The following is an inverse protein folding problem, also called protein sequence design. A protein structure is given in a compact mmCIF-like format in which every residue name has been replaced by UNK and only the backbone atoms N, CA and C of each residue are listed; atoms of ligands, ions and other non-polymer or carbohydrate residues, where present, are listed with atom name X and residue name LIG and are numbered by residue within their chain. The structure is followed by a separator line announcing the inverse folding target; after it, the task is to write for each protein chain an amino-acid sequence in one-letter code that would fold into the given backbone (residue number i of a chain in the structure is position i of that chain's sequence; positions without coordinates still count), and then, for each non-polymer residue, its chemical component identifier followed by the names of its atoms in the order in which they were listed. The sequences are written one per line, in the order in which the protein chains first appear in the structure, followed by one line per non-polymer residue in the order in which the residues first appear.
data_IF_204393921968
#
_entry.id   IF_204393921968
#
_cell.length_a   1.000
_cell.length_b   1.000
_cell.length_c   1.000
_cell.angle_alpha   90.00
_cell.angle_beta   90.00
_cell.angle_gamma   90.00
#
_symmetry.space_group_name_H-M   'P 1'
#
loop_
_entity.id
_entity.type
_entity.pdbx_description
1 polymer ?
#
# COMPACT_ATOMS: atom_id res chain seq x y z
N UNK A 1 9.50 -16.36 -10.07
CA UNK A 1 9.15 -14.90 -11.01
C UNK A 1 9.90 -13.77 -10.24
N UNK A 2 9.18 -13.47 -9.27
CA UNK A 2 10.15 -12.21 -8.73
C UNK A 2 11.23 -11.94 -8.30
N UNK A 3 11.95 -12.84 -7.74
CA UNK A 3 13.46 -13.68 -7.11
C UNK A 3 14.15 -13.02 -8.13
N UNK A 4 13.66 -14.22 -9.41
CA UNK A 4 14.63 -13.53 -10.31
C UNK A 4 14.82 -12.25 -10.96
N UNK A 5 13.30 -11.20 -11.09
CA UNK A 5 13.39 -10.47 -11.63
C UNK A 5 14.42 -8.98 -10.48
N UNK A 6 14.31 -9.52 -9.31
CA UNK A 6 14.50 -8.25 -7.75
C UNK A 6 16.52 -8.81 -7.86
N UNK A 7 16.78 -9.99 -8.61
CA UNK A 7 18.19 -10.34 -8.73
C UNK A 7 19.00 -9.77 -9.93
N UNK A 8 18.12 -9.56 -10.83
CA UNK A 8 18.63 -9.32 -12.03
C UNK A 8 19.08 -7.18 -11.76
N UNK A 9 17.28 -6.72 -11.80
CA UNK A 9 17.81 -5.54 -11.14
C UNK A 9 19.08 -4.85 -10.12
N UNK A 10 18.60 -5.45 -9.70
CA UNK A 10 20.07 -5.36 -8.82
C UNK A 10 21.57 -5.06 -9.06
N UNK A 11 21.48 -5.92 -10.04
CA UNK A 11 23.00 -5.91 -10.89
C UNK A 11 23.29 -4.54 -11.24
N UNK A 12 22.37 -4.21 -11.91
CA UNK A 12 22.22 -2.74 -12.49
C UNK A 12 21.60 -1.56 -11.49
N UNK A 13 21.29 -1.67 -10.43
CA UNK A 13 21.31 -0.83 -9.47
C UNK A 13 22.92 -0.63 -8.45
N UNK A 14 23.39 -1.96 -8.77
CA UNK A 14 24.90 -2.13 -8.00
C UNK A 14 26.04 -0.63 -8.51
N UNK A 15 25.65 -0.91 -10.08
CA UNK A 15 26.14 -0.16 -11.05
C UNK A 15 25.74 1.12 -10.76
N UNK A 16 25.01 1.57 -10.02
CA UNK A 16 24.67 3.41 -10.80
C UNK A 16 23.89 3.36 -11.69
N UNK A 17 23.30 2.39 -12.24
CA UNK A 17 22.66 2.21 -13.96
C UNK A 17 21.54 2.55 -13.62
N UNK A 18 20.71 3.42 -14.26
CA UNK A 18 19.42 3.58 -14.49
C UNK A 18 18.64 2.40 -14.99
N UNK A 19 17.36 2.27 -14.46
CA UNK A 19 16.68 0.69 -14.66
C UNK A 19 15.15 1.47 -15.33
N UNK A 20 14.62 0.18 -15.48
CA UNK A 20 13.33 0.60 -16.65
C UNK A 20 12.53 -0.83 -16.28
N UNK A 21 11.17 -0.90 -16.26
CA UNK A 21 10.61 -1.76 -16.72
C UNK A 21 9.17 -1.47 -17.41
N UNK A 22 8.82 -2.97 -17.62
CA UNK A 22 7.09 -2.71 -18.25
C UNK A 22 6.05 -3.19 -17.50
N UNK A 23 5.25 -2.52 -17.60
CA UNK A 23 3.96 -2.09 -17.26
C UNK A 23 2.50 -2.94 -18.51
N UNK A 24 1.57 -3.24 -18.15
CA UNK A 24 0.66 -3.32 -19.27
C UNK A 24 -0.24 -2.77 -19.06
N UNK A 25 -1.10 -1.95 -19.70
CA UNK A 25 -2.35 -1.26 -19.82
C UNK A 25 -3.35 -2.36 -20.13
N UNK A 26 -4.68 -2.16 -19.45
CA UNK A 26 -5.41 -3.08 -19.14
C UNK A 26 -6.79 -2.76 -20.78
N UNK A 27 -6.86 -1.27 -21.31
CA UNK A 27 -7.40 -0.60 -22.01
C UNK A 27 -6.28 -1.24 -23.99
N UNK A 28 -5.23 -1.37 -23.85
CA UNK A 28 -4.30 -1.16 -24.91
C UNK A 28 -4.40 -2.16 -25.79
N UNK A 29 -4.49 -2.21 -26.88
CA UNK A 29 -4.65 -3.53 -27.52
C UNK A 29 -3.85 -4.01 -28.37
N UNK A 30 -2.99 -2.93 -28.84
CA UNK A 30 -1.19 -2.90 -29.98
C UNK A 30 -0.28 -3.17 -29.29
N UNK A 31 0.24 -4.44 -29.58
CA UNK A 31 1.38 -4.56 -29.22
C UNK A 31 2.23 -5.32 -30.50
N UNK A 32 3.54 -5.80 -30.20
CA UNK A 32 4.45 -5.86 -31.42
C UNK A 32 4.11 -7.36 -32.27
N UNK A 33 3.24 -8.22 -31.52
CA UNK A 33 2.65 -9.17 -32.43
C UNK A 33 1.25 -9.53 -31.96
N UNK A 34 0.39 -10.35 -33.36
CA UNK A 34 -0.88 -10.93 -32.88
C UNK A 34 -1.66 -11.41 -31.55
N UNK A 35 -0.46 -12.06 -31.09
CA UNK A 35 -1.05 -12.23 -29.75
C UNK A 35 -0.15 -11.16 -28.78
N UNK A 36 -1.29 -11.25 -27.88
CA UNK A 36 -1.30 -9.85 -27.11
C UNK A 36 -1.94 -10.39 -25.61
N UNK A 37 -1.59 -11.13 -24.64
CA UNK A 37 -2.49 -11.27 -23.64
C UNK A 37 -2.25 -10.62 -22.35
N UNK A 38 -1.09 -9.19 -23.11
CA UNK A 38 -1.05 -8.08 -21.73
C UNK A 38 0.74 -8.08 -21.70
N UNK A 39 1.48 -7.25 -21.68
CA UNK A 39 3.27 -6.92 -22.04
C UNK A 39 3.64 -6.40 -20.40
N UNK A 40 3.49 -7.13 -19.43
CA UNK A 40 4.30 -6.70 -18.36
C UNK A 40 5.42 -7.12 -18.12
N UNK A 41 6.73 -6.68 -17.49
CA UNK A 41 7.75 -7.10 -17.36
C UNK A 41 7.50 -8.63 -16.60
N UNK A 42 6.91 -8.54 -14.97
CA UNK A 42 6.54 -9.02 -13.72
C UNK A 42 5.15 -9.89 -14.06
N UNK A 43 5.11 -11.32 -14.29
CA UNK A 43 3.95 -11.94 -14.51
C UNK A 43 2.76 -11.42 -13.45
N UNK A 44 2.87 -11.36 -12.03
CA UNK A 44 1.94 -10.70 -11.06
C UNK A 44 1.09 -9.40 -11.54
N UNK A 45 1.70 -8.91 -12.72
CA UNK A 45 1.39 -7.57 -13.12
C UNK A 45 0.05 -7.85 -13.90
N UNK A 46 0.18 -8.95 -14.75
CA UNK A 46 -0.68 -9.01 -16.14
C UNK A 46 -1.85 -8.36 -15.57
N UNK A 47 -2.69 -8.60 -14.46
CA UNK A 47 -4.18 -8.34 -14.25
C UNK A 47 -4.40 -7.12 -13.64
N UNK A 48 -2.84 -6.31 -12.76
CA UNK A 48 -3.26 -5.26 -12.41
C UNK A 48 -3.66 -4.17 -12.64
N UNK A 49 -4.19 -3.09 -12.74
CA UNK A 49 -4.15 -2.06 -12.83
C UNK A 49 -2.67 -1.09 -12.82
N UNK A 50 -2.77 -0.25 -13.29
CA UNK A 50 -1.51 0.44 -14.02
C UNK A 50 -1.08 0.70 -12.86
N UNK A 51 -1.64 1.09 -12.04
CA UNK A 51 -1.39 2.86 -10.69
C UNK A 51 -0.64 1.55 -10.05
N UNK A 52 -0.94 0.23 -9.61
CA UNK A 52 -0.91 -0.95 -8.80
C UNK A 52 0.37 -1.26 -9.29
N UNK A 53 0.83 -1.82 -10.40
CA UNK A 53 1.78 -2.45 -11.09
C UNK A 53 2.98 -1.52 -11.06
N UNK A 54 2.83 -0.35 -11.34
CA UNK A 54 3.57 1.05 -11.07
C UNK A 54 4.48 0.93 -9.36
N UNK A 55 3.14 1.41 -8.77
CA UNK A 55 3.15 1.31 -7.35
C UNK A 55 3.99 0.55 -6.54
N UNK A 56 4.22 -0.92 -6.95
CA UNK A 56 4.68 -2.33 -6.80
C UNK A 56 6.43 -2.06 -7.07
N UNK A 57 6.50 -1.60 -8.62
CA UNK A 57 7.70 -1.21 -9.24
C UNK A 57 8.72 -0.41 -8.17
N UNK A 58 7.55 0.77 -8.13
CA UNK A 58 8.60 2.24 -7.52
C UNK A 58 8.90 1.34 -5.88
N UNK A 59 8.18 1.03 -4.87
CA UNK A 59 8.49 0.32 -3.56
C UNK A 59 9.30 -0.62 -4.17
N UNK A 60 9.64 -1.21 -4.84
CA UNK A 60 11.45 -1.89 -5.01
C UNK A 60 12.08 -1.34 -4.72
N UNK A 61 12.32 0.08 -4.93
CA UNK A 61 13.45 1.08 -5.40
C UNK A 61 14.45 0.64 -6.44
N UNK A 62 14.14 -0.32 -6.77
CA UNK A 62 14.80 -0.93 -7.71
C UNK A 62 14.76 -0.61 -9.16
N UNK A 63 13.91 0.05 -9.65
CA UNK A 63 13.12 0.54 -10.88
C UNK A 63 13.02 1.92 -10.90
N UNK A 64 13.60 2.63 -12.23
CA UNK A 64 13.46 3.69 -12.04
C UNK A 64 12.64 4.40 -12.68
N UNK A 65 12.26 3.74 -13.86
CA UNK A 65 10.91 4.02 -14.79
C UNK A 65 10.14 3.37 -14.95
N UNK A 66 8.88 3.55 -15.01
CA UNK A 66 7.87 2.70 -15.55
C UNK A 66 7.35 3.09 -16.86
N UNK A 67 7.33 1.97 -17.76
CA UNK A 67 6.78 2.10 -18.82
C UNK A 67 5.54 1.21 -19.32
N UNK A 68 4.71 1.65 -20.20
CA UNK A 68 3.50 1.45 -20.88
C UNK A 68 4.10 0.76 -22.14
N UNK A 69 4.13 -0.64 -21.98
CA UNK A 69 4.50 -1.66 -23.34
C UNK A 69 3.39 -1.49 -24.25
N UNK A 70 1.54 -1.78 -24.12
CA UNK A 70 0.94 -2.24 -25.60
C UNK A 70 0.35 -0.51 -25.53
N UNK A 71 -0.58 0.01 -26.70
CA UNK A 71 -0.67 0.72 -26.90
C UNK A 71 -2.17 0.99 -27.44
N UNK A 72 -3.06 1.92 -27.04
CA UNK A 72 -2.91 3.39 -26.41
C UNK A 72 -3.66 3.21 -25.42
N UNK A 73 -3.09 3.30 -23.64
CA UNK A 73 -3.44 3.11 -22.66
C UNK A 73 -4.83 3.98 -22.86
N UNK A 74 -5.60 4.30 -21.77
CA UNK A 74 -6.94 5.27 -21.94
C UNK A 74 -6.29 6.42 -20.95
N UNK A 75 -7.01 7.71 -21.05
CA UNK A 75 -6.67 8.92 -20.59
C UNK A 75 -6.98 8.33 -19.11
N UNK A 76 -7.55 7.65 -18.69
CA UNK A 76 -8.11 7.38 -17.06
C UNK A 76 -6.53 6.74 -16.58
N UNK A 77 -6.33 5.64 -17.28
CA UNK A 77 -4.83 4.95 -16.73
C UNK A 77 -3.37 5.54 -16.64
N UNK A 78 -3.89 6.72 -17.91
CA UNK A 78 -2.48 8.12 -17.96
C UNK A 78 -2.60 8.88 -16.48
N UNK A 79 -3.74 9.49 -16.27
CA UNK A 79 -4.39 10.27 -15.03
C UNK A 79 -4.37 9.51 -13.92
N UNK A 80 -4.22 8.15 -13.90
CA UNK A 80 -4.20 7.05 -12.71
C UNK A 80 -2.80 7.53 -12.37
N UNK A 81 -2.30 7.14 -13.43
CA UNK A 81 -0.22 6.64 -13.60
C UNK A 81 0.53 8.06 -12.95
N UNK A 82 -0.28 9.40 -13.72
CA UNK A 82 0.56 10.77 -13.12
C UNK A 82 0.36 10.69 -12.21
N UNK A 83 -0.86 10.58 -10.81
CA UNK A 83 -1.06 10.48 -9.63
C UNK A 83 -0.04 9.79 -8.88
N UNK A 84 0.22 8.56 -9.13
CA UNK A 84 1.50 8.35 -8.67
C UNK A 84 2.32 8.46 -7.64
N UNK A 85 2.66 8.93 -6.69
CA UNK A 85 3.79 8.83 -5.72
C UNK A 85 5.14 8.32 -5.76
N UNK A 86 6.31 8.36 -6.69
CA UNK A 86 7.55 7.57 -7.22
C UNK A 86 7.84 7.30 -5.29
N UNK A 87 7.80 8.08 -4.88
CA UNK A 87 9.29 8.21 -3.85
C UNK A 87 9.03 7.77 -2.47
N UNK A 88 7.14 7.74 -2.51
CA UNK A 88 6.73 6.64 -1.16
C UNK A 88 5.28 5.97 -1.77
N UNK A 89 5.07 4.94 -0.52
CA UNK A 89 4.10 3.92 -1.04
C UNK A 89 3.15 4.67 -0.18
N UNK A 90 1.42 5.13 -0.82
CA UNK A 90 0.37 5.65 -0.61
C UNK A 90 -1.22 4.34 -1.09
N UNK A 91 -1.13 3.91 -0.02
CA UNK A 91 -2.44 3.04 -0.25
C UNK A 91 -3.66 3.80 -0.58
N UNK A 92 -4.42 2.90 -1.19
CA UNK A 92 -5.66 3.10 -1.11
C UNK A 92 -6.50 2.44 0.04
N UNK A 93 -7.77 2.85 0.79
CA UNK A 93 -8.47 2.52 1.32
C UNK A 93 -9.86 2.65 1.43
N UNK A 94 -10.74 1.76 2.10
CA UNK A 94 -12.27 0.95 2.01
C UNK A 94 -12.18 1.38 3.76
N UNK A 95 -13.14 2.52 3.88
CA UNK A 95 -13.79 2.73 5.46
C UNK A 95 -15.06 1.79 5.45
N UNK A 96 -14.85 1.20 6.98
CA UNK A 96 -16.63 1.04 7.30
C UNK A 96 -16.87 2.13 7.61
N UNK A 97 -18.23 2.02 7.77
CA UNK A 97 -19.55 2.28 7.76
C UNK A 97 -19.32 3.47 9.40
N UNK A 98 -19.04 2.61 10.25
CA UNK A 98 -18.95 2.77 11.61
C UNK A 98 -17.37 3.94 11.69
N UNK A 99 -16.61 3.65 11.17
CA UNK A 99 -15.28 4.67 10.85
C UNK A 99 -15.64 5.96 11.08
N UNK A 100 -15.15 6.58 12.41
CA UNK A 100 -15.32 7.67 12.90
C UNK A 100 -14.68 8.63 12.80
N UNK A 101 -14.88 10.20 12.67
CA UNK A 101 -14.29 11.03 11.60
C UNK A 101 -12.86 11.52 12.68
N UNK A 102 -12.24 11.15 13.40
CA UNK A 102 -11.08 10.79 14.23
C UNK A 102 -10.55 10.12 13.65
N UNK A 103 -10.50 9.20 13.34
CA UNK A 103 -10.08 8.11 12.97
C UNK A 103 -9.73 7.76 11.21
N UNK A 104 -10.49 8.69 10.23
CA UNK A 104 -10.58 9.36 8.93
C UNK A 104 -9.25 10.08 9.30
N UNK A 105 -9.12 10.80 10.01
CA UNK A 105 -7.91 12.21 10.51
C UNK A 105 -6.66 11.33 10.61
N UNK A 106 -6.73 10.42 11.03
CA UNK A 106 -5.58 9.24 11.55
C UNK A 106 -5.38 9.18 10.45
N UNK A 107 -6.52 8.54 9.54
CA UNK A 107 -5.66 7.81 8.25
C UNK A 107 -4.98 8.44 7.55
N UNK A 108 -5.93 9.73 6.77
CA UNK A 108 -5.96 10.63 5.93
C UNK A 108 -5.27 12.00 6.12
N UNK A 109 -4.96 12.30 7.36
CA UNK A 109 -4.05 13.51 7.50
C UNK A 109 -2.80 13.76 7.81
N UNK A 110 -2.13 12.17 8.35
CA UNK A 110 -1.21 12.16 8.97
C UNK A 110 -0.06 11.68 7.62
N UNK A 111 1.37 12.05 8.04
CA UNK A 111 2.57 11.08 7.72
C UNK A 111 2.50 10.13 8.39
N UNK A 112 2.52 8.56 8.48
CA UNK A 112 3.05 7.42 8.88
C UNK A 112 4.26 7.29 8.45
N UNK A 113 4.73 6.14 9.80
CA UNK A 113 5.43 5.53 9.34
C UNK A 113 6.05 4.22 10.51
N UNK A 114 6.62 3.42 9.74
CA UNK A 114 6.44 1.86 10.31
C UNK A 114 8.04 2.44 11.87
N UNK A 115 7.20 1.94 13.16
CA UNK A 115 7.98 1.95 13.58
C UNK A 115 9.19 1.03 13.67
N UNK A 116 10.58 1.24 14.23
CA UNK A 116 11.94 0.27 13.35
C UNK A 116 12.01 -0.88 14.87
N UNK A 117 11.33 -1.02 15.78
CA UNK A 117 11.27 -2.23 16.64
C UNK A 117 9.74 -2.74 16.15
N UNK A 118 10.37 -3.68 14.85
CA UNK A 118 8.61 -4.24 14.51
C UNK A 118 8.71 -5.52 15.07
N UNK A 119 6.96 -5.70 14.83
CA UNK A 119 6.22 -7.22 15.18
C UNK A 119 6.32 -8.06 14.18
N UNK A 120 5.96 -8.73 14.20
CA UNK A 120 5.08 -9.60 13.23
C UNK A 120 3.70 -9.58 12.87
N UNK A 121 3.44 -9.25 13.66
CA UNK A 121 1.24 -8.84 13.51
C UNK A 121 1.06 -7.74 13.24
N UNK A 122 1.55 -6.78 13.46
CA UNK A 122 1.15 -5.64 12.93
C UNK A 122 2.10 -4.46 11.90
N UNK A 123 1.91 -3.65 11.27
CA UNK A 123 2.64 -2.11 11.24
C UNK A 123 2.65 -1.50 12.23
N UNK A 124 2.80 -0.49 12.73
CA UNK A 124 2.86 0.65 13.96
C UNK A 124 2.86 1.74 13.36
N UNK A 125 2.08 2.68 13.17
CA UNK A 125 2.25 3.73 12.97
C UNK A 125 1.92 4.35 14.59
N UNK A 126 3.37 4.65 15.73
CA UNK A 126 2.69 5.15 16.38
C UNK A 126 2.64 6.99 17.27
N UNK A 127 3.56 7.52 16.20
CA UNK A 127 2.89 9.19 16.35
C UNK A 127 2.06 9.42 16.48
N UNK A 128 1.06 9.00 15.99
CA UNK A 128 -0.16 9.75 16.04
C UNK A 128 -0.78 9.72 17.12
N UNK A 129 -0.81 8.59 18.03
CA UNK A 129 -1.15 8.58 19.41
C UNK A 129 -0.98 9.26 20.23
N UNK A 130 0.25 10.63 20.13
CA UNK A 130 0.64 11.16 21.09
C UNK A 130 -0.13 12.46 20.56
N UNK A 131 -0.76 12.96 19.20
CA UNK A 131 -1.39 13.92 18.57
C UNK A 131 -2.59 13.68 18.98
N UNK A 132 -3.46 12.81 19.06
CA UNK A 132 -4.39 12.03 19.03
C UNK A 132 -4.80 12.08 20.55
N UNK A 133 -3.82 11.77 21.63
CA UNK A 133 -4.52 11.82 22.42
C UNK A 133 -5.69 11.75 23.75
N UNK A 134 -5.94 13.00 23.29
CA UNK A 134 -7.25 13.75 24.15
C UNK A 134 -8.26 13.21 23.28
N UNK A 135 -8.45 12.18 22.27
CA UNK A 135 -9.69 12.55 21.07
C UNK A 135 -9.79 11.61 21.57
N UNK A 136 -11.41 10.99 22.20
CA UNK A 136 -12.00 10.00 22.71
C UNK A 136 -12.30 8.86 21.02
N UNK A 137 -12.21 7.81 21.10
CA UNK A 137 -12.27 6.94 20.40
C UNK A 137 -13.47 5.44 20.90
N UNK A 138 -14.06 5.74 20.94
CA UNK A 138 -14.76 4.45 21.81
C UNK A 138 -15.24 3.50 20.41
N UNK A 139 -15.08 2.25 21.87
CA UNK A 139 -15.05 1.04 20.54
C UNK A 139 -16.05 0.17 19.92
N UNK A 140 -15.91 0.31 18.21
CA UNK A 140 -16.78 -0.27 17.56
C UNK A 140 -15.89 -1.54 16.61
N UNK A 141 -16.44 -2.44 16.09
CA UNK A 141 -15.76 -3.23 15.38
C UNK A 141 -14.93 -4.16 15.78
N UNK A 142 -14.61 -4.18 17.72
CA UNK A 142 -13.84 -4.25 17.58
C UNK A 142 -13.27 -6.22 18.47
N UNK A 143 -14.58 -6.74 17.90
CA UNK A 143 -15.06 -7.95 18.69
C UNK A 143 -14.92 -9.08 17.22
N UNK A 144 -14.42 -8.90 16.28
CA UNK A 144 -14.05 -9.47 15.31
C UNK A 144 -12.76 -9.37 15.65
N UNK A 145 -12.25 -11.30 14.13
CA UNK A 145 -10.91 -11.68 13.86
C UNK A 145 -10.74 -10.14 12.60
N UNK A 146 -9.58 -9.78 12.90
CA UNK A 146 -8.80 -8.60 11.67
C UNK A 146 -8.12 -9.69 10.84
N UNK A 147 -7.85 -9.02 9.93
CA UNK A 147 -7.57 -10.18 8.49
C UNK A 147 -6.37 -8.89 8.22
N UNK A 148 -5.15 -9.63 7.05
CA UNK A 148 -4.08 -8.79 6.66
C UNK A 148 -4.70 -7.78 5.80
N UNK A 149 -4.19 -6.56 5.64
CA UNK A 149 -4.39 -5.55 4.99
C UNK A 149 -5.68 -4.82 5.80
N UNK A 150 -6.42 -5.39 7.08
CA UNK A 150 -7.13 -4.38 7.69
C UNK A 150 -6.11 -3.12 8.40
N UNK A 151 -6.88 -2.47 8.38
CA UNK A 151 -6.48 -0.62 9.18
C UNK A 151 -7.11 -0.72 10.66
N UNK A 152 -6.12 -0.84 11.57
CA UNK A 152 -6.94 -0.61 13.20
C UNK A 152 -6.69 0.32 13.80
N UNK A 153 -6.99 0.57 14.81
CA UNK A 153 -6.72 1.94 15.39
C UNK A 153 -7.05 1.89 17.19
N UNK A 154 -6.35 1.79 17.89
CA UNK A 154 -6.76 1.52 19.37
C UNK A 154 -7.96 2.46 19.89
N UNK A 155 -8.90 2.03 20.33
CA UNK A 155 -9.91 2.74 21.25
C UNK A 155 -9.45 3.12 22.66
N UNK A 156 -10.76 3.58 23.20
CA UNK A 156 -10.90 4.24 25.12
C UNK A 156 -10.27 3.24 25.60
N UNK A 157 -10.67 1.89 25.18
CA UNK A 157 -9.71 0.62 26.14
C UNK A 157 -8.44 0.33 26.25
N UNK A 158 -7.55 0.95 25.23
CA UNK A 158 -6.08 0.75 25.04
C UNK A 158 -5.22 1.51 25.66
N UNK A 159 -5.51 2.25 26.93
CA UNK A 159 -5.35 3.09 27.80
C UNK A 159 -3.59 3.68 26.88
N UNK A 160 -2.59 3.33 27.04
CA UNK A 160 -1.26 4.37 26.70
C UNK A 160 -1.28 4.06 25.05
N UNK A 161 -1.66 3.24 24.09
CA UNK A 161 -1.99 2.76 23.00
C UNK A 161 -3.37 3.11 22.33
N UNK A 162 -4.36 4.17 23.02
CA UNK A 162 -5.14 5.06 22.73
C UNK A 162 -4.91 5.69 21.49
N UNK A 163 -5.41 5.63 20.19
CA UNK A 163 -5.02 6.23 19.07
C UNK A 163 -3.80 6.03 17.91
N UNK A 164 -3.55 5.03 18.30
CA UNK A 164 -2.48 4.14 17.92
C UNK A 164 -3.16 3.29 16.50
N UNK A 165 -2.54 4.00 15.43
CA UNK A 165 -3.00 3.26 13.51
C UNK A 165 -2.11 2.07 13.87
N UNK A 166 -2.63 0.98 13.23
CA UNK A 166 -2.26 -0.54 13.40
C UNK A 166 -2.77 -1.18 11.67
N UNK A 167 -1.70 -1.58 10.79
CA UNK A 167 -1.97 -2.49 10.03
C UNK A 167 -1.54 -3.79 9.80
N UNK A 168 -2.52 -4.89 9.72
CA UNK A 168 -2.37 -6.04 10.33
C UNK A 168 -1.28 -6.82 8.97
N UNK A 169 -0.92 -7.56 9.81
CA UNK A 169 -0.05 -8.76 8.91
C UNK A 169 -0.14 -9.98 9.04
N UNK A 170 -0.70 -9.96 10.35
CA UNK A 170 -1.10 -11.14 10.54
C UNK A 170 -2.49 -11.58 11.31
N UNK A 171 -3.41 -12.25 11.34
CA UNK A 171 -5.09 -12.16 11.43
C UNK A 171 -4.97 -12.71 13.29
N UNK A 172 -5.84 -11.73 13.41
CA UNK A 172 -6.05 -12.00 15.15
C UNK A 172 -6.91 -11.22 15.33
N UNK A 173 -7.62 -11.25 16.98
CA UNK A 173 -7.77 -10.87 17.47
C UNK A 173 -7.53 -9.39 18.71
N UNK A 174 -8.32 -8.54 19.16
CA UNK A 174 -8.22 -8.01 20.15
C UNK A 174 -9.18 -6.38 20.31
N UNK A 175 -9.76 -6.69 21.47
CA UNK A 175 -11.22 -6.07 21.57
C UNK A 175 -10.78 -4.14 22.07
N UNK A 176 -9.63 -4.30 22.10
CA UNK A 176 -8.74 -2.33 21.95
C UNK A 176 -8.86 -2.19 21.09
N UNK A 177 -8.89 -2.65 19.80
CA UNK A 177 -8.87 -1.81 18.90
C UNK A 177 -10.09 -1.72 17.95
N UNK A 178 -10.46 -0.95 17.33
CA UNK A 178 -11.61 -0.74 16.05
C UNK A 178 -10.92 -1.00 14.54
N UNK A 179 -11.82 -1.76 14.23
CA UNK A 179 -10.99 -1.65 12.79
C UNK A 179 -11.93 -0.46 11.69
N UNK A 180 -11.13 0.00 11.35
CA UNK A 180 -11.52 1.38 10.09
C UNK A 180 -11.60 1.24 9.24
N UNK A 181 -11.11 -0.17 8.87
CA UNK A 181 -11.01 -0.24 6.76
C UNK A 181 -9.96 -1.04 6.40
N UNK A 182 -9.66 -0.89 5.44
CA UNK A 182 -8.94 -2.24 4.74
C UNK A 182 -8.27 -1.47 3.37
N UNK A 183 -6.76 -2.04 3.33
CA UNK A 183 -6.37 -1.26 2.38
C UNK A 183 -6.73 -2.43 1.02
N UNK A 184 -7.16 -1.71 0.00
CA UNK A 184 -7.88 -2.16 -1.38
C UNK A 184 -6.65 -3.65 -1.78
N UNK A 185 -7.55 -5.08 -2.21
CA UNK A 185 -7.07 -6.13 -1.75
C UNK A 185 -5.56 -6.20 -3.40
N UNK A 186 -6.02 -5.68 -4.58
CA UNK A 186 -4.53 -5.52 -5.51
C UNK A 186 -3.73 -4.52 -4.88
N UNK A 187 -3.64 -3.92 -3.90
CA UNK A 187 -2.50 -3.27 -3.09
C UNK A 187 -1.94 -3.76 -1.85
N UNK A 188 -2.55 -5.22 -1.53
CA UNK A 188 -1.33 -5.86 -0.58
C UNK A 188 -0.67 -6.26 -0.57
N UNK A 189 0.03 -6.27 -1.84
CA UNK A 189 1.03 -6.42 -2.84
C UNK A 189 2.24 -5.79 -2.36
N UNK A 190 1.87 -4.65 -1.71
CA UNK A 190 2.84 -3.27 -1.53
C UNK A 190 3.05 -3.35 0.11
N UNK A 191 2.36 -4.14 0.75
CA UNK A 191 2.47 -4.43 2.49
C UNK A 191 4.25 -4.98 2.18
N UNK A 192 4.54 -5.96 2.22
CA UNK A 192 6.11 -6.61 2.09
C UNK A 192 7.07 -5.35 2.47
N UNK A 193 7.00 -4.24 1.35
CA UNK A 193 7.69 -3.03 0.78
C UNK A 193 7.51 -2.02 2.12
N UNK A 194 6.79 -1.69 2.88
CA UNK A 194 6.79 -1.20 4.51
C UNK A 194 7.51 -2.12 5.63
N UNK A 195 9.05 -1.29 5.19
CA UNK A 195 10.38 -2.22 6.11
C UNK A 195 10.60 -1.00 7.16
N UNK A 196 11.00 -1.68 8.40
CA UNK A 196 11.68 -0.97 9.62
C UNK A 196 11.78 0.90 8.83
N UNK A 197 11.39 1.83 9.60
CA UNK A 197 11.42 3.22 9.31
C UNK A 197 10.71 3.55 7.48
N UNK A 198 10.43 3.32 7.14
CA UNK A 198 9.11 3.23 6.00
C UNK A 198 8.70 4.36 6.04
N UNK A 199 8.07 5.18 5.20
CA UNK A 199 7.19 6.26 5.46
C UNK A 199 5.97 5.79 4.43
N UNK A 200 4.62 6.17 5.00
CA UNK A 200 3.99 5.39 4.00
C UNK A 200 2.64 6.49 4.12
N UNK A 201 1.37 6.90 3.72
CA UNK A 201 0.20 7.73 3.10
C UNK A 201 -0.66 6.65 3.32
N UNK A 202 -1.77 7.17 3.41
CA UNK A 202 -2.97 6.45 2.66
C UNK A 202 -3.95 7.71 2.14
N UNK A 203 -4.87 7.08 1.04
CA UNK A 203 -5.62 8.10 0.31
C UNK A 203 -7.39 7.01 -0.06
N UNK A 204 -8.57 8.10 0.39
CA UNK A 204 -9.60 7.17 0.16
C UNK A 204 -9.78 6.81 -1.52
N UNK A 205 -10.58 5.63 -1.31
CA UNK A 205 -10.68 4.89 -3.37
C UNK A 205 -11.48 5.91 -3.37
#
# INVERSE_FOLDING_TARGET
PYTFFERCSQRFKKEGIRTAAFITSQIGTIGPWDINDGLPILEMHRHLAVEVAAKHLFATNLIDDVIIRNAYASEAELQALGHVNRYQTIFRVSFVDEANEVEKQIVLNEQHYRRGDITEQVIRSTAVRQKYKTYNNPPHDSTIEFQVGDIVVGNDHFGKYKNELQIVLHPHRDFRKNKIGQILEEELILLPFIQPWSKFKFEEK
#
